data_IF_947235753871
#
_entry.id   IF_947235753871
#
_cell.length_a   1.000
_cell.length_b   1.000
_cell.length_c   1.000
_cell.angle_alpha   90.00
_cell.angle_beta   90.00
_cell.angle_gamma   90.00
#
_symmetry.space_group_name_H-M   'P 1'
#
loop_
_entity.id
_entity.type
_entity.pdbx_description
1 polymer ?
#
# COMPACT_ATOMS: atom_id res chain seq x y z
N UNK A 1 -13.61 -18.30 -3.75
CA UNK A 1 -13.54 -16.70 -3.73
C UNK A 1 -14.38 -15.87 -2.82
N UNK A 2 -15.33 -15.02 -3.04
CA UNK A 2 -16.02 -14.35 -2.30
C UNK A 2 -16.24 -15.08 -0.72
N UNK A 3 -16.93 -16.76 -0.18
CA UNK A 3 -16.50 -16.86 0.56
C UNK A 3 -15.18 -16.54 1.74
N UNK A 4 -14.06 -16.67 1.14
CA UNK A 4 -12.84 -16.46 2.08
C UNK A 4 -12.73 -15.03 2.24
N UNK A 5 -13.43 -13.87 1.42
CA UNK A 5 -13.08 -12.71 1.59
C UNK A 5 -14.36 -12.04 2.84
N UNK A 6 -15.59 -13.05 2.84
CA UNK A 6 -16.44 -12.83 3.60
C UNK A 6 -16.04 -13.11 5.35
N UNK A 7 -15.47 -14.39 5.34
CA UNK A 7 -14.61 -14.57 6.38
C UNK A 7 -13.60 -13.72 6.79
N UNK A 8 -12.89 -12.84 5.84
CA UNK A 8 -11.57 -12.12 6.39
C UNK A 8 -12.56 -10.76 7.00
N UNK A 9 -13.49 -10.11 5.76
CA UNK A 9 -14.37 -9.27 5.99
C UNK A 9 -15.10 -8.45 7.56
N UNK A 10 -15.52 -10.16 8.05
CA UNK A 10 -16.16 -9.58 9.56
C UNK A 10 -17.93 -9.69 8.49
N UNK A 11 -18.27 -8.40 9.19
CA UNK A 11 -19.34 -7.50 9.29
C UNK A 11 -19.12 -6.17 7.85
N UNK A 12 -18.20 -6.08 7.28
CA UNK A 12 -17.44 -5.03 6.72
C UNK A 12 -18.07 -5.60 5.08
N UNK A 13 -18.71 -4.61 3.93
CA UNK A 13 -18.65 -5.39 3.21
C UNK A 13 -17.92 -4.99 1.70
N UNK A 14 -16.89 -4.30 2.29
CA UNK A 14 -15.27 -3.86 1.05
C UNK A 14 -14.48 -3.76 2.15
N UNK A 15 -13.17 -4.11 1.28
CA UNK A 15 -11.57 -4.89 2.17
C UNK A 15 -10.98 -2.92 1.56
N UNK A 16 -10.65 -2.29 2.63
CA UNK A 16 -10.49 -0.74 2.27
C UNK A 16 -8.44 -1.41 1.67
N UNK A 17 -8.26 -0.75 0.54
CA UNK A 17 -6.56 -0.69 0.40
C UNK A 17 -5.81 0.17 0.63
N UNK A 18 -4.48 -0.03 1.40
CA UNK A 18 -3.30 0.92 1.93
C UNK A 18 -2.26 0.81 1.03
N UNK A 19 -1.50 1.58 0.35
CA UNK A 19 -0.39 1.79 -0.53
C UNK A 19 0.50 2.43 0.24
N UNK A 20 1.43 1.75 0.46
CA UNK A 20 2.46 2.05 1.24
C UNK A 20 3.60 1.90 0.38
N UNK A 21 4.31 3.41 1.07
CA UNK A 21 5.59 3.86 -0.02
C UNK A 21 5.45 3.96 -1.37
N UNK A 22 5.03 4.40 -1.63
CA UNK A 22 4.26 4.77 -3.61
C UNK A 22 5.77 5.09 -4.25
N UNK A 23 6.13 6.04 -3.60
CA UNK A 23 7.33 6.93 -4.37
C UNK A 23 7.02 8.21 -5.05
N UNK A 24 7.83 9.31 -5.43
CA UNK A 24 7.31 10.57 -6.15
C UNK A 24 6.68 9.79 -7.68
N UNK A 25 5.56 10.17 -7.64
CA UNK A 25 4.17 10.40 -8.56
C UNK A 25 4.91 10.99 -9.46
N UNK A 26 5.63 12.08 -9.79
CA UNK A 26 6.18 13.16 -10.77
C UNK A 26 7.49 12.10 -11.27
N UNK A 27 8.38 12.02 -10.22
CA UNK A 27 9.87 11.66 -10.80
C UNK A 27 9.94 9.87 -11.53
N UNK A 28 9.02 9.22 -11.22
CA UNK A 28 9.25 7.67 -11.67
C UNK A 28 8.06 7.12 -12.13
N UNK A 29 8.53 6.43 -12.97
CA UNK A 29 7.30 5.54 -13.87
C UNK A 29 6.99 4.36 -12.71
N UNK A 30 7.68 3.67 -12.31
CA UNK A 30 6.66 2.23 -11.24
C UNK A 30 5.86 2.69 -9.99
N UNK A 31 5.94 4.40 -9.76
CA UNK A 31 4.80 4.98 -8.87
C UNK A 31 3.68 4.77 -9.45
N UNK A 32 3.54 5.36 -10.41
CA UNK A 32 2.53 5.50 -11.64
C UNK A 32 2.03 4.43 -11.88
N UNK A 33 2.59 3.30 -12.01
CA UNK A 33 2.43 2.06 -12.56
C UNK A 33 1.42 1.35 -11.49
N UNK A 34 1.86 1.10 -10.35
CA UNK A 34 1.27 1.10 -8.76
C UNK A 34 0.31 1.80 -8.59
N UNK A 35 -0.08 3.02 -8.67
CA UNK A 35 -1.25 3.91 -8.64
C UNK A 35 -2.28 3.40 -9.67
N UNK A 36 -1.86 3.44 -10.62
CA UNK A 36 -2.62 2.96 -12.11
C UNK A 36 -3.32 1.34 -11.42
N UNK A 37 -2.40 0.29 -11.02
CA UNK A 37 -3.27 -1.04 -10.65
C UNK A 37 -3.99 -0.70 -9.35
N UNK A 38 -3.64 0.06 -8.26
CA UNK A 38 -4.66 0.33 -7.31
C UNK A 38 -6.17 0.98 -7.91
N UNK A 39 -6.11 1.71 -8.60
CA UNK A 39 -7.22 2.38 -8.88
C UNK A 39 -7.52 1.90 -10.32
N UNK A 40 -7.11 0.45 -10.91
CA UNK A 40 -8.06 -0.29 -11.67
C UNK A 40 -8.66 -1.88 -10.60
N UNK A 41 -7.77 -2.01 -9.75
CA UNK A 41 -8.43 -2.67 -8.85
C UNK A 41 -9.53 -2.32 -8.11
N UNK A 42 -9.80 -0.88 -7.80
CA UNK A 42 -10.78 -0.61 -7.48
C UNK A 42 -11.93 -0.23 -8.48
N UNK A 43 -11.61 -0.06 -9.23
CA UNK A 43 -12.62 -0.20 -10.11
C UNK A 43 -13.11 -1.48 -11.16
N UNK A 44 -12.60 -2.32 -11.07
CA UNK A 44 -12.87 -3.28 -11.36
C UNK A 44 -13.73 -4.80 -10.26
N UNK A 45 -13.17 -4.39 -8.76
CA UNK A 45 -13.84 -5.18 -7.84
C UNK A 45 -14.52 -4.53 -7.12
N UNK A 46 -15.53 -4.40 -7.08
CA UNK A 46 -16.57 -3.64 -6.43
C UNK A 46 -16.49 -4.15 -4.37
N UNK A 47 -16.17 -5.22 -4.21
CA UNK A 47 -15.59 -5.68 -3.02
C UNK A 47 -14.63 -4.89 -2.60
N UNK A 48 -13.84 -4.43 -3.27
CA UNK A 48 -12.46 -3.74 -3.05
C UNK A 48 -13.19 -2.04 -2.36
N UNK A 49 -12.86 -1.35 -0.93
CA UNK A 49 -13.48 0.00 -0.43
C UNK A 49 -12.34 1.08 -1.76
N UNK A 50 -11.94 1.78 -0.29
CA UNK A 50 -11.38 3.25 -0.75
C UNK A 50 -9.76 2.97 -0.44
N UNK A 51 -8.73 3.84 -1.43
CA UNK A 51 -7.63 3.70 -1.83
C UNK A 51 -6.97 4.63 -0.59
N UNK A 52 -6.37 4.29 0.11
CA UNK A 52 -5.57 5.06 1.00
C UNK A 52 -3.70 4.85 0.58
N UNK A 53 -3.47 6.01 1.03
CA UNK A 53 -1.96 5.82 0.51
C UNK A 53 -1.56 6.96 1.51
N UNK A 54 -0.34 6.03 2.61
CA UNK A 54 0.75 6.33 3.34
C UNK A 54 2.45 6.51 2.72
N UNK A 55 2.63 7.78 2.03
CA UNK A 55 4.09 7.80 2.47
C UNK A 55 4.70 9.31 2.77
N UNK A 56 5.64 8.85 3.56
CA UNK A 56 6.18 10.18 3.98
C UNK A 56 6.72 11.40 3.27
N UNK A 57 7.22 10.91 1.99
CA UNK A 57 7.99 11.68 0.83
C UNK A 57 7.12 12.21 -0.40
N UNK A 58 5.72 12.08 -0.05
CA UNK A 58 4.70 12.45 -1.01
C UNK A 58 4.74 13.92 -0.72
N UNK A 59 4.63 14.73 -1.84
CA UNK A 59 4.67 16.33 -1.79
C UNK A 59 3.20 16.43 -1.72
N UNK A 60 2.60 18.22 -1.43
CA UNK A 60 1.48 18.45 -1.53
C UNK A 60 0.68 18.13 -2.99
N UNK A 61 1.35 18.61 -3.71
CA UNK A 61 0.78 18.26 -4.93
C UNK A 61 0.30 17.49 -5.53
N UNK A 62 1.31 15.90 -5.53
CA UNK A 62 1.07 14.57 -5.24
C UNK A 62 -0.27 14.50 -4.47
N UNK A 63 -0.34 14.83 -3.26
CA UNK A 63 -1.11 14.62 -2.67
C UNK A 63 -2.28 14.93 -3.46
N UNK A 64 -2.71 16.04 -3.43
CA UNK A 64 -3.92 17.20 -3.92
C UNK A 64 -4.44 15.34 -5.46
N UNK A 65 -3.36 15.49 -6.33
CA UNK A 65 -3.42 14.38 -7.27
C UNK A 65 -4.23 13.18 -6.98
N UNK A 66 -3.30 12.57 -5.95
CA UNK A 66 -4.38 11.16 -5.58
C UNK A 66 -6.09 11.62 -4.46
N UNK A 67 -5.87 12.35 -4.29
CA UNK A 67 -6.97 12.96 -3.71
C UNK A 67 -8.31 12.69 -4.81
N UNK A 68 -7.48 13.60 -6.11
CA UNK A 68 -8.59 13.89 -7.01
C UNK A 68 -8.74 12.70 -8.11
N UNK A 69 -8.04 11.24 -7.96
CA UNK A 69 -8.32 10.83 -8.31
C UNK A 69 -8.89 9.04 -7.31
N UNK A 70 -9.55 9.54 -6.58
CA UNK A 70 -10.43 8.94 -5.83
C UNK A 70 -9.39 8.40 -4.51
N UNK A 71 -8.68 9.00 -3.93
CA UNK A 71 -7.73 7.86 -2.81
C UNK A 71 -7.64 9.09 -1.68
N UNK A 72 -7.61 8.67 -0.67
CA UNK A 72 -7.08 9.43 0.49
C UNK A 72 -5.80 9.32 1.31
N UNK A 73 -5.04 10.73 1.41
CA UNK A 73 -3.39 10.33 1.69
C UNK A 73 -3.56 10.38 3.14
N UNK A 74 -3.03 9.35 3.95
CA UNK A 74 -2.50 8.98 5.17
C UNK A 74 -1.45 9.83 5.91
N UNK A 75 -2.04 10.89 6.98
CA UNK A 75 -1.06 11.64 7.74
C UNK A 75 -0.33 10.55 8.43
N UNK A 76 -0.83 9.66 9.08
CA UNK A 76 -0.05 8.85 10.04
C UNK A 76 -0.33 6.89 9.39
N UNK A 77 0.56 6.58 10.10
CA UNK A 77 0.84 5.05 9.59
C UNK A 77 -0.35 4.31 11.03
N UNK A 78 -1.22 3.77 9.73
CA UNK A 78 -2.38 3.33 10.68
C UNK A 78 -1.70 1.24 10.42
N UNK A 79 -0.91 1.56 10.85
CA UNK A 79 -0.16 -0.09 10.69
C UNK A 79 -1.28 -1.57 10.92
N UNK A 80 -2.08 -1.37 11.47
CA UNK A 80 -2.73 -2.81 12.33
C UNK A 80 -3.98 -2.74 11.84
N UNK A 81 -4.41 -2.20 10.68
CA UNK A 81 -6.04 -3.11 9.59
C UNK A 81 -6.01 -4.26 8.87
N UNK A 82 -5.79 -5.31 9.53
CA UNK A 82 -5.94 -6.44 9.05
C UNK A 82 -6.55 -7.20 7.97
N UNK A 83 -7.98 -6.31 8.13
CA UNK A 83 -9.15 -6.02 7.18
C UNK A 83 -8.55 -5.45 6.03
N UNK A 84 -7.12 -4.57 5.47
CA UNK A 84 -7.33 -4.39 4.60
C UNK A 84 -6.09 -4.66 3.52
N UNK A 85 -6.54 -4.94 2.48
CA UNK A 85 -5.09 -5.25 1.28
C UNK A 85 -4.59 -4.09 1.65
N UNK A 86 -3.14 -4.81 1.49
CA UNK A 86 -1.84 -3.84 1.55
C UNK A 86 -1.11 -4.12 0.60
N UNK A 87 -0.83 -2.84 -0.26
CA UNK A 87 0.05 -2.76 -1.26
C UNK A 87 1.46 -1.92 -0.94
N UNK A 88 2.11 -2.59 -1.24
CA UNK A 88 4.22 -2.05 -1.36
C UNK A 88 4.51 -1.61 -2.39
N UNK A 89 4.74 -0.18 -2.71
CA UNK A 89 5.47 0.42 -3.52
C UNK A 89 7.33 0.26 -3.77
N UNK A 90 7.60 -0.22 -2.96
CA UNK A 90 8.68 -0.79 -3.30
C UNK A 90 9.15 -2.82 -3.31
N UNK A 91 10.15 -2.88 -4.04
CA UNK A 91 10.88 -4.04 -3.80
C UNK A 91 11.12 -4.57 -1.72
N UNK A 92 10.93 -5.91 -1.21
CA UNK A 92 11.13 -5.64 -0.01
C UNK A 92 12.89 -5.73 0.01
N UNK A 93 13.57 -5.75 -0.65
CA UNK A 93 14.99 -5.78 -0.79
C UNK A 93 15.07 -4.20 -0.36
N UNK A 94 14.26 -3.15 -0.79
CA UNK A 94 14.52 -1.59 -0.07
C UNK A 94 13.73 -1.58 1.25
N UNK A 95 12.81 -2.39 1.75
CA UNK A 95 12.72 -2.36 3.12
C UNK A 95 13.84 -3.03 3.92
N UNK A 96 14.25 -4.21 3.50
CA UNK A 96 15.35 -4.56 4.16
C UNK A 96 16.39 -3.67 4.50
N UNK A 97 16.92 -3.02 3.36
CA UNK A 97 17.70 -1.59 3.52
C UNK A 97 17.59 -0.86 4.46
N UNK A 98 15.99 -0.38 4.60
CA UNK A 98 15.72 0.55 5.77
C UNK A 98 15.78 -0.12 7.04
N UNK A 99 15.52 -1.05 7.22
CA UNK A 99 15.68 -1.88 8.65
C UNK A 99 16.64 -1.61 9.64
N UNK A 100 17.95 -2.48 7.94
CA UNK A 100 19.39 -2.48 8.50
C UNK A 100 20.34 -0.92 8.77
N UNK A 101 19.41 0.01 8.07
CA UNK A 101 19.88 1.07 7.89
C UNK A 101 19.20 2.39 9.60
N UNK A 102 18.24 2.10 9.90
CA UNK A 102 17.05 2.93 11.12
C UNK A 102 16.89 1.79 11.85
N UNK A 103 17.97 1.68 13.00
CA UNK A 103 17.40 1.09 14.16
C UNK A 103 16.16 1.37 15.30
N UNK A 104 15.97 2.45 15.14
CA UNK A 104 14.40 2.70 16.34
C UNK A 104 13.89 3.81 15.13
N UNK A 105 12.70 3.36 14.44
CA UNK A 105 11.37 4.44 14.15
C UNK A 105 10.60 3.07 13.75
N UNK A 106 9.58 3.97 14.06
CA UNK A 106 8.35 3.26 13.25
C UNK A 106 7.57 2.81 12.19
N UNK A 107 8.93 3.31 10.95
CA UNK A 107 9.32 2.42 9.82
C UNK A 107 9.90 1.74 9.91
N UNK A 108 10.99 0.94 10.97
CA UNK A 108 11.42 -0.58 11.27
C UNK A 108 10.48 -1.53 11.77
N UNK A 109 9.30 -1.38 12.21
CA UNK A 109 7.95 -2.15 12.69
C UNK A 109 7.55 -2.12 11.66
N UNK A 110 7.01 -1.56 10.64
CA UNK A 110 6.23 -1.55 9.32
C UNK A 110 7.45 -2.28 8.60
N UNK A 111 8.47 -2.01 8.56
CA UNK A 111 9.23 -3.11 7.82
C UNK A 111 9.43 -4.61 7.88
N UNK A 112 9.56 -4.49 9.01
CA UNK A 112 9.97 -6.08 9.60
C UNK A 112 8.29 -6.60 9.09
N UNK A 113 7.21 -5.92 9.89
CA UNK A 113 5.69 -6.81 9.13
C UNK A 113 6.23 -6.98 8.23
N UNK A 114 6.34 -6.30 6.85
CA UNK A 114 6.38 -6.29 5.49
C UNK A 114 7.21 -7.78 5.32
N UNK A 115 8.23 -7.85 6.00
CA UNK A 115 9.71 -8.53 5.60
C UNK A 115 9.43 -9.99 6.21
N UNK A 116 7.96 -9.91 7.19
CA UNK A 116 7.46 -10.98 7.16
C UNK A 116 7.11 -11.58 6.69
N UNK A 117 6.00 -10.88 5.91
CA UNK A 117 4.89 -11.51 5.04
C UNK A 117 5.89 -11.74 3.90
N UNK A 118 7.01 -11.51 3.23
CA UNK A 118 7.60 -12.08 2.13
C UNK A 118 7.77 -13.86 1.89
N UNK A 119 7.91 -14.07 2.93
CA UNK A 119 7.82 -15.93 2.84
C UNK A 119 6.79 -16.42 2.62
N UNK A 120 5.73 -15.52 2.48
CA UNK A 120 4.09 -15.94 1.87
C UNK A 120 4.07 -15.55 0.59
N UNK A 121 4.60 -14.50 0.13
CA UNK A 121 4.61 -13.54 -1.36
C UNK A 121 5.48 -14.10 -2.13
N UNK A 122 4.79 -14.13 -3.12
CA UNK A 122 5.76 -14.32 -4.89
C UNK A 122 5.81 -13.04 -4.87
N UNK A 123 6.89 -12.35 -5.18
CA UNK A 123 6.93 -11.10 -5.56
C UNK A 123 7.56 -11.29 -7.74
N UNK A 124 6.98 -10.47 -8.32
CA UNK A 124 6.87 -9.81 -9.55
C UNK A 124 7.60 -8.88 -9.86
N UNK A 125 8.95 -8.99 -10.80
CA UNK A 125 9.50 -8.01 -11.12
C UNK A 125 8.68 -6.92 -12.57
N UNK A 126 8.00 -5.98 -12.53
CA UNK A 126 7.48 -5.27 -13.98
C UNK A 126 9.16 -4.76 -14.24
N UNK A 127 8.67 -5.68 -15.67
CA UNK A 127 10.29 -5.33 -16.63
C UNK A 127 9.56 -4.32 -17.84
#
# INVERSE_FOLDING_TARGET
MLEAFFRVLGSELKMQMVVYGIGSIESYEPPRLQLSLAILLKRKFCWIGDIEVFDPILSATESRVLEALDGSVLSVNEQERLNNIVLFGNNFGTCEQHVSEFRSSTLVDSSRHILAVRKFTCEFAIK
#
